data_IF_434503103921
#
_entry.id   IF_434503103921
#
_cell.length_a   1.000
_cell.length_b   1.000
_cell.length_c   1.000
_cell.angle_alpha   90.00
_cell.angle_beta   90.00
_cell.angle_gamma   90.00
#
_symmetry.space_group_name_H-M   'P 1'
#
loop_
_entity.id
_entity.type
_entity.pdbx_description
1 polymer ?
#
# COMPACT_ATOMS: atom_id res chain seq x y z
N UNK A 1 8.40 -16.42 -1.71
CA UNK A 1 7.46 -17.54 -2.29
C UNK A 1 6.67 -16.12 -3.46
N UNK A 2 6.02 -15.70 -2.88
CA UNK A 2 5.73 -13.87 -3.93
C UNK A 2 6.69 -12.79 -4.21
N UNK A 3 7.21 -12.69 -3.66
CA UNK A 3 7.90 -12.01 -3.00
C UNK A 3 9.08 -11.76 -4.04
N UNK A 4 9.98 -13.21 -3.98
CA UNK A 4 11.05 -13.69 -4.70
C UNK A 4 10.26 -13.67 -6.32
N UNK A 5 9.00 -13.93 -6.70
CA UNK A 5 8.61 -14.13 -7.97
C UNK A 5 8.26 -12.23 -8.53
N UNK A 6 8.39 -11.37 -7.22
CA UNK A 6 8.20 -9.85 -7.95
C UNK A 6 9.94 -9.91 -8.21
N UNK A 7 10.31 -10.04 -7.15
CA UNK A 7 12.13 -9.63 -7.33
C UNK A 7 12.48 -10.09 -9.18
N UNK A 8 12.22 -11.18 -9.32
CA UNK A 8 12.41 -11.30 -10.92
C UNK A 8 11.52 -11.06 -11.76
N UNK A 9 10.50 -10.19 -11.71
CA UNK A 9 9.68 -9.34 -12.62
C UNK A 9 8.08 -9.63 -12.74
N UNK A 10 7.75 -11.15 -12.62
CA UNK A 10 6.51 -11.93 -12.99
C UNK A 10 5.54 -10.75 -12.04
N UNK A 11 5.55 -9.55 -12.36
CA UNK A 11 4.27 -8.69 -11.71
C UNK A 11 3.07 -9.21 -12.20
N UNK A 12 2.77 -9.72 -13.58
CA UNK A 12 1.49 -9.90 -14.17
C UNK A 12 1.29 -10.84 -13.85
N UNK A 13 1.87 -11.82 -13.32
CA UNK A 13 1.44 -13.57 -12.33
C UNK A 13 0.73 -13.10 -11.19
N UNK A 14 1.33 -12.03 -10.72
CA UNK A 14 0.79 -11.72 -9.26
C UNK A 14 -0.21 -11.09 -9.29
N UNK A 15 -0.50 -9.91 -10.13
CA UNK A 15 -1.81 -9.32 -10.33
C UNK A 15 -3.02 -10.17 -10.76
N UNK A 16 -2.67 -11.25 -11.73
CA UNK A 16 -3.81 -12.11 -12.20
C UNK A 16 -3.85 -13.02 -10.86
N UNK A 17 -3.29 -13.24 -9.85
CA UNK A 17 -3.20 -14.41 -9.01
C UNK A 17 -4.08 -13.58 -7.95
N UNK A 18 -3.77 -12.25 -7.52
CA UNK A 18 -4.72 -11.42 -6.61
C UNK A 18 -5.92 -11.00 -6.89
N UNK A 19 -6.17 -11.03 -8.48
CA UNK A 19 -7.46 -10.95 -9.00
C UNK A 19 -8.00 -11.86 -9.23
N UNK A 20 -7.57 -13.13 -8.62
CA UNK A 20 -8.67 -14.60 -8.29
C UNK A 20 -8.66 -14.40 -6.95
N UNK A 21 -7.77 -14.50 -6.07
CA UNK A 21 -7.61 -14.39 -5.26
C UNK A 21 -7.86 -13.47 -3.57
N UNK A 22 -8.33 -12.85 -3.19
CA UNK A 22 -8.29 -11.58 -2.21
C UNK A 22 -7.44 -12.26 -0.98
N UNK A 23 -7.79 -13.84 -0.85
CA UNK A 23 -7.30 -14.16 0.12
C UNK A 23 -5.65 -14.05 0.67
N UNK A 24 -5.06 -13.64 -0.50
CA UNK A 24 -3.85 -13.67 -0.62
C UNK A 24 -2.99 -12.08 -0.91
N UNK A 25 -4.40 -10.95 -0.74
CA UNK A 25 -3.31 -9.36 -0.27
C UNK A 25 -2.68 -9.26 1.17
N UNK A 26 -2.93 -10.13 2.37
CA UNK A 26 -1.73 -9.78 3.05
C UNK A 26 -0.46 -10.06 2.63
N UNK A 27 -0.21 -10.43 0.92
CA UNK A 27 1.66 -10.31 0.60
C UNK A 27 1.94 -8.83 0.34
N UNK A 28 0.71 -8.12 0.23
CA UNK A 28 1.09 -6.94 -0.02
C UNK A 28 1.94 -5.80 1.01
N UNK A 29 1.80 -6.62 2.38
CA UNK A 29 2.10 -5.56 3.46
C UNK A 29 3.50 -6.40 3.31
N UNK A 30 3.71 -7.57 3.19
CA UNK A 30 5.23 -8.37 3.04
C UNK A 30 5.65 -7.93 2.20
N UNK A 31 5.40 -7.47 0.96
CA UNK A 31 6.08 -6.82 -0.31
C UNK A 31 6.38 -5.08 0.38
N UNK A 32 6.01 -4.53 0.61
CA UNK A 32 6.45 -3.17 1.65
C UNK A 32 7.04 -3.46 2.51
N UNK A 33 7.27 -4.24 3.27
CA UNK A 33 8.27 -4.57 4.24
C UNK A 33 9.61 -5.28 3.83
N UNK A 34 9.78 -6.05 2.51
CA UNK A 34 10.63 -6.84 1.91
C UNK A 34 11.78 -5.51 1.64
N UNK A 35 13.26 -6.01 2.24
CA UNK A 35 14.66 -4.87 1.85
C UNK A 35 14.51 -4.96 0.33
N UNK A 36 14.33 -5.66 -0.36
CA UNK A 36 15.27 -5.42 -1.92
C UNK A 36 14.11 -4.26 -2.17
N UNK A 37 14.65 -3.07 -3.01
CA UNK A 37 13.44 -2.00 -3.37
C UNK A 37 12.43 -2.34 -4.69
N UNK A 38 12.81 -3.24 -5.73
CA UNK A 38 12.20 -3.86 -6.75
C UNK A 38 11.03 -4.77 -5.97
N UNK A 39 10.72 -5.16 -5.14
CA UNK A 39 9.48 -5.51 -4.18
C UNK A 39 9.12 -4.89 -3.61
N UNK A 40 9.12 -3.64 -3.07
CA UNK A 40 8.82 -2.45 -2.72
C UNK A 40 7.62 -1.96 -3.67
N UNK A 41 8.34 -1.34 -5.07
CA UNK A 41 7.67 -0.22 -6.19
C UNK A 41 6.88 -1.54 -6.46
N UNK A 42 7.10 -3.08 -6.97
CA UNK A 42 5.80 -3.46 -6.98
C UNK A 42 4.99 -3.90 -6.35
N UNK A 43 5.08 -3.81 -4.94
CA UNK A 43 3.57 -3.59 -3.96
C UNK A 43 2.85 -2.51 -4.69
N UNK A 44 3.29 -0.74 -4.50
CA UNK A 44 2.95 0.03 -5.42
C UNK A 44 2.17 -0.31 -6.48
N UNK A 45 2.62 -0.89 -8.12
CA UNK A 45 2.14 -1.08 -8.92
C UNK A 45 0.99 -2.01 -8.77
N UNK A 46 1.55 -3.15 -7.66
CA UNK A 46 0.00 -4.15 -7.67
C UNK A 46 -1.44 -3.70 -7.57
N UNK A 47 -1.07 -2.93 -6.00
CA UNK A 47 -2.27 -2.38 -5.73
C UNK A 47 -2.84 -1.04 -6.62
N UNK A 48 -1.69 -0.18 -7.52
CA UNK A 48 -2.66 0.51 -8.71
C UNK A 48 -3.37 -0.24 -10.17
N UNK A 49 -2.78 -1.36 -10.15
CA UNK A 49 -3.25 -2.31 -10.75
C UNK A 49 -4.94 -3.19 -10.46
N UNK A 50 -4.34 -3.65 -8.81
CA UNK A 50 -6.02 -4.16 -8.45
C UNK A 50 -6.83 -3.20 -7.94
N UNK A 51 -7.10 -1.88 -7.99
CA UNK A 51 -7.93 -0.77 -7.68
C UNK A 51 -8.84 -0.44 -8.67
N UNK A 52 -8.15 -1.62 -9.89
CA UNK A 52 -9.15 -1.21 -11.35
C UNK A 52 -9.86 -1.86 -11.53
N UNK A 53 -9.52 -3.79 -10.80
CA UNK A 53 -11.06 -4.43 -10.84
C UNK A 53 -10.90 -5.03 -9.05
N UNK A 54 -10.48 -4.80 -8.11
CA UNK A 54 -10.59 -5.51 -7.10
C UNK A 54 -10.95 -3.90 -6.00
N UNK A 55 -11.52 -3.15 -6.46
CA UNK A 55 -11.78 -1.81 -5.17
C UNK A 55 -12.04 -2.20 -3.99
N UNK A 56 -13.36 -2.72 -3.91
CA UNK A 56 -14.16 -3.13 -2.95
C UNK A 56 -13.32 -4.38 -1.69
N UNK A 57 -12.74 -4.94 -2.27
CA UNK A 57 -11.94 -6.23 -1.42
C UNK A 57 -10.67 -5.37 -1.08
N UNK A 58 -9.19 -4.11 -1.44
CA UNK A 58 -8.75 -3.46 -1.20
C UNK A 58 -9.26 -2.65 -0.32
N UNK A 59 -10.79 -2.15 -0.31
CA UNK A 59 -10.99 -1.18 0.86
C UNK A 59 -11.43 -2.05 2.08
N UNK A 60 -12.18 -2.98 2.03
CA UNK A 60 -12.18 -3.53 3.05
C UNK A 60 -10.36 -4.16 3.95
N UNK A 61 -9.34 -3.69 2.86
CA UNK A 61 -8.08 -4.06 3.55
C UNK A 61 -7.26 -3.37 4.04
N UNK A 62 -8.40 -1.65 3.61
CA UNK A 62 -7.70 -0.66 4.57
C UNK A 62 -7.37 -0.67 6.15
N UNK A 63 -7.89 -1.45 6.92
CA UNK A 63 -7.22 -1.36 7.78
C UNK A 63 -6.17 -2.36 8.66
N UNK A 64 -5.76 -3.48 7.71
CA UNK A 64 -4.58 -3.86 7.78
C UNK A 64 -2.96 -2.88 6.65
N UNK A 65 -3.68 -2.29 5.91
CA UNK A 65 -2.67 -1.58 5.27
C UNK A 65 -2.52 -0.72 6.11
N UNK A 66 -3.16 0.20 6.82
CA UNK A 66 -2.93 0.98 7.53
C UNK A 66 -1.81 0.78 9.21
N UNK A 67 -1.97 -0.29 9.19
CA UNK A 67 -0.75 -1.14 10.31
C UNK A 67 0.63 -0.96 9.73
N UNK A 68 1.15 -0.39 8.13
CA UNK A 68 2.05 0.13 7.66
C UNK A 68 2.43 1.56 8.31
N UNK A 69 1.46 2.33 8.46
CA UNK A 69 1.88 3.44 9.14
C UNK A 69 2.13 3.41 10.83
N UNK A 70 2.74 2.77 11.12
CA UNK A 70 2.90 2.18 12.28
C UNK A 70 4.53 1.38 12.71
N UNK A 71 5.07 1.19 11.86
CA UNK A 71 6.24 0.54 11.16
C UNK A 71 7.48 1.50 11.66
N UNK A 72 8.24 0.57 12.62
CA UNK A 72 9.57 1.78 13.52
C UNK A 72 10.43 2.58 11.75
N UNK A 73 10.16 2.07 10.32
CA UNK A 73 10.86 2.34 9.28
C UNK A 73 10.02 3.45 8.74
N UNK A 74 10.39 4.60 8.77
CA UNK A 74 9.68 5.95 8.15
C UNK A 74 9.47 5.67 6.54
N UNK A 75 10.47 5.24 5.79
CA UNK A 75 10.23 4.29 3.99
C UNK A 75 8.67 3.26 4.47
N UNK A 76 8.98 2.60 5.43
CA UNK A 76 7.67 1.82 5.31
C UNK A 76 6.58 2.66 5.48
N UNK A 77 6.57 3.27 6.73
CA UNK A 77 5.62 4.13 7.17
C UNK A 77 4.75 5.13 5.67
N UNK A 78 5.82 5.73 5.05
CA UNK A 78 5.49 6.45 3.41
C UNK A 78 4.80 5.55 2.40
N UNK A 79 5.78 4.60 2.62
CA UNK A 79 4.93 3.18 1.64
C UNK A 79 3.35 3.23 2.15
N UNK A 80 3.02 3.13 2.97
CA UNK A 80 1.89 2.75 3.33
C UNK A 80 1.20 3.80 3.62
N UNK A 81 1.21 4.80 3.70
CA UNK A 81 0.61 6.26 3.10
C UNK A 81 0.10 5.90 1.61
N UNK A 82 1.29 5.92 0.86
CA UNK A 82 1.32 5.67 -0.48
C UNK A 82 0.17 4.57 -0.82
N UNK A 83 -0.18 3.42 -0.54
CA UNK A 83 -0.94 3.15 -1.06
C UNK A 83 -2.29 2.94 -0.86
N UNK A 84 -2.74 3.56 0.59
CA UNK A 84 -3.86 4.22 0.62
C UNK A 84 -4.19 5.42 0.01
N UNK A 85 -3.09 6.58 -0.26
CA UNK A 85 -3.48 6.85 -1.40
C UNK A 85 -3.65 6.79 -2.87
N UNK A 86 -2.98 5.65 -2.70
CA UNK A 86 -4.06 4.73 -4.46
C UNK A 86 -5.08 4.22 -4.18
N UNK A 87 -5.17 3.48 -3.03
CA UNK A 87 -6.96 3.35 -3.22
C UNK A 87 -8.22 4.54 -2.75
N UNK A 88 -7.38 5.19 -2.81
CA UNK A 88 -8.20 6.34 -2.74
C UNK A 88 -9.82 6.50 -2.28
N UNK A 89 -9.71 5.94 -0.83
CA UNK A 89 -10.99 6.14 0.33
C UNK A 89 -11.31 6.43 1.27
N UNK A 90 -12.52 6.79 1.61
CA UNK A 90 -12.43 7.75 3.12
C UNK A 90 -11.92 7.05 4.25
N UNK A 91 -12.45 5.92 3.88
CA UNK A 91 -12.02 4.95 5.05
C UNK A 91 -10.68 5.16 5.65
N UNK A 92 -9.52 5.20 4.86
CA UNK A 92 -8.33 5.62 5.52
C UNK A 92 -7.62 7.16 6.14
N UNK A 93 -9.02 8.09 5.80
CA UNK A 93 -8.46 9.58 6.53
C UNK A 93 -8.42 9.82 7.50
N UNK A 94 -9.07 8.70 8.76
CA UNK A 94 -9.22 8.36 10.01
C UNK A 94 -7.82 8.04 10.07
N UNK A 95 -6.97 6.75 9.94
CA UNK A 95 -5.49 6.40 10.00
C UNK A 95 -4.61 7.47 9.69
N UNK A 96 -4.82 8.25 8.38
CA UNK A 96 -3.68 9.29 8.49
C UNK A 96 -3.43 10.27 8.96
N UNK A 97 -5.23 10.86 9.35
CA UNK A 97 -4.94 11.48 10.33
C UNK A 97 -3.95 11.57 11.34
N UNK A 98 -4.47 10.10 12.20
CA UNK A 98 -3.71 9.67 13.03
C UNK A 98 -2.06 9.81 13.18
N UNK A 99 -1.89 10.21 11.71
CA UNK A 99 -0.17 10.09 11.64
C UNK A 99 0.22 11.33 11.30
N UNK A 100 -0.65 11.98 11.24
CA UNK A 100 -0.41 13.45 10.20
C UNK A 100 0.86 14.10 10.65
N UNK A 101 1.37 14.54 11.87
CA UNK A 101 2.75 14.83 12.71
C UNK A 101 3.74 13.72 12.75
N UNK A 102 4.00 13.25 11.52
CA UNK A 102 4.70 11.78 11.29
C UNK A 102 6.33 12.50 11.65
N UNK A 103 7.10 12.57 12.61
CA UNK A 103 8.42 13.40 13.13
C UNK A 103 9.26 12.50 11.77
N UNK A 104 8.94 11.66 11.12
CA UNK A 104 10.51 11.72 9.37
C UNK A 104 9.62 12.48 8.41
N UNK A 105 10.23 13.18 8.09
CA UNK A 105 9.58 14.06 7.11
C UNK A 105 9.41 14.17 5.36
N UNK A 106 10.06 13.09 5.08
CA UNK A 106 9.73 11.76 3.96
C UNK A 106 8.66 11.28 4.16
N UNK A 107 7.87 10.74 5.04
CA UNK A 107 7.08 10.02 5.35
C UNK A 107 5.62 11.03 5.58
N UNK A 108 6.07 11.93 6.51
CA UNK A 108 5.14 12.94 7.02
C UNK A 108 4.36 14.12 4.96
N UNK A 109 5.08 13.63 4.09
CA UNK A 109 4.76 14.39 3.03
C UNK A 109 4.11 13.15 2.48
N UNK A 110 3.96 11.92 2.18
CA UNK A 110 3.64 10.98 1.70
C UNK A 110 2.24 11.07 2.49
N UNK A 111 2.16 11.10 3.65
CA UNK A 111 1.47 11.32 4.52
C UNK A 111 0.08 12.31 4.15
N UNK A 112 0.83 13.06 4.02
CA UNK A 112 -0.03 14.82 3.39
C UNK A 112 -0.56 14.26 2.19
N UNK A 113 0.65 13.68 1.17
CA UNK A 113 -0.10 14.10 -0.32
C UNK A 113 -1.27 12.98 -0.11
N UNK A 114 -1.56 11.81 0.58
CA UNK A 114 -2.57 10.96 0.66
C UNK A 114 -3.84 11.36 1.01
N UNK A 115 -3.45 11.83 2.11
CA UNK A 115 -4.36 12.63 2.56
C UNK A 115 -5.47 13.67 1.61
N UNK A 116 -4.66 14.52 0.88
CA UNK A 116 -5.14 15.52 -0.43
C UNK A 116 -5.57 14.57 -1.70
N UNK A 117 -4.70 13.53 -1.76
CA UNK A 117 -5.16 12.58 -2.79
C UNK A 117 -6.81 12.30 -3.01
N UNK A 118 -6.91 12.08 -1.41
CA UNK A 118 -8.36 11.13 -0.84
C UNK A 118 -9.57 12.38 -0.87
N UNK A 119 -8.85 13.31 -0.07
CA UNK A 119 -10.15 14.45 -0.44
C UNK A 119 -10.71 15.20 -1.57
N UNK A 120 -9.61 15.06 -2.61
CA UNK A 120 -9.86 15.61 -3.86
C UNK A 120 -10.90 14.60 -4.87
N UNK A 121 -11.18 13.59 -4.18
CA UNK A 121 -12.31 13.11 -5.46
C UNK A 121 -13.74 12.86 -4.44
#
# INVERSE_FOLDING_TARGET
MICDHMEKGFLDNIIDMLKHDETLFPVIIDMVKDERLRVRIGATALVEELVKDRRDGLVKFIPEISRLLEDPNPTIRGDGANLLGIIKHSDALSFLDAVYNDPDAAARAMIHEAIEDIRQN
#
